data_IF_165246908945
#
_entry.id   IF_165246908945
#
_cell.length_a   1.000
_cell.length_b   1.000
_cell.length_c   1.000
_cell.angle_alpha   90.00
_cell.angle_beta   90.00
_cell.angle_gamma   90.00
#
_symmetry.space_group_name_H-M   'P 1'
#
loop_
_entity.id
_entity.type
_entity.pdbx_description
1 polymer ?
#
# COMPACT_ATOMS: atom_id res chain seq x y z
N UNK A 1 -54.06 -31.97 -52.28
CA UNK A 1 -52.81 -31.01 -52.11
C UNK A 1 -51.50 -31.63 -51.22
N UNK A 2 -50.94 -31.86 -51.69
CA UNK A 2 -49.12 -32.39 -51.77
C UNK A 2 -49.13 -32.45 -49.60
N UNK A 3 -48.78 -33.58 -49.51
CA UNK A 3 -48.65 -34.43 -48.48
C UNK A 3 -46.60 -33.86 -48.61
N UNK A 4 -45.62 -33.64 -47.25
CA UNK A 4 -44.73 -34.07 -46.85
C UNK A 4 -44.05 -34.60 -46.14
N UNK A 5 -43.39 -35.84 -46.56
CA UNK A 5 -42.60 -36.49 -45.27
C UNK A 5 -41.75 -36.47 -44.90
N UNK A 6 -41.56 -36.00 -43.23
CA UNK A 6 -40.09 -36.27 -42.63
C UNK A 6 -39.93 -36.96 -42.57
N UNK A 7 -38.77 -37.97 -43.08
CA UNK A 7 -37.61 -39.09 -42.82
C UNK A 7 -37.46 -39.05 -41.24
N UNK A 8 -37.64 -39.94 -40.24
CA UNK A 8 -36.67 -39.99 -38.84
C UNK A 8 -35.43 -40.09 -39.04
N UNK A 9 -34.37 -39.09 -38.77
CA UNK A 9 -33.42 -39.07 -37.96
C UNK A 9 -32.67 -40.02 -36.90
N UNK A 10 -32.36 -41.21 -36.95
CA UNK A 10 -31.67 -41.80 -35.83
C UNK A 10 -30.78 -41.28 -34.76
N UNK A 11 -30.96 -41.03 -34.19
CA UNK A 11 -29.56 -40.49 -33.22
C UNK A 11 -29.36 -41.72 -32.58
N UNK A 12 -27.72 -42.17 -33.04
CA UNK A 12 -27.00 -42.74 -32.41
C UNK A 12 -26.26 -42.13 -30.92
N UNK A 13 -26.82 -42.68 -29.73
CA UNK A 13 -26.23 -42.34 -28.81
C UNK A 13 -24.67 -42.81 -28.14
N UNK A 14 -23.57 -41.83 -28.75
CA UNK A 14 -22.56 -42.18 -28.29
C UNK A 14 -22.37 -42.01 -26.90
N UNK A 15 -21.65 -42.97 -26.15
CA UNK A 15 -21.14 -42.85 -24.67
C UNK A 15 -19.90 -42.70 -24.78
N UNK A 16 -19.71 -40.76 -24.35
CA UNK A 16 -18.52 -40.39 -24.40
C UNK A 16 -17.80 -41.13 -22.60
N UNK A 17 -16.85 -41.84 -22.87
CA UNK A 17 -16.25 -42.54 -21.25
C UNK A 17 -15.76 -40.54 -21.00
N UNK A 18 -16.17 -40.40 -19.42
CA UNK A 18 -15.64 -39.62 -18.81
C UNK A 18 -14.04 -40.18 -18.28
N UNK A 19 -13.40 -39.38 -18.76
CA UNK A 19 -11.55 -39.46 -18.58
C UNK A 19 -11.77 -38.84 -16.95
N UNK A 20 -11.53 -39.81 -15.77
CA UNK A 20 -11.44 -38.73 -14.75
C UNK A 20 -10.35 -37.87 -14.59
N UNK A 21 -10.52 -36.77 -14.77
CA UNK A 21 -9.53 -35.81 -14.40
C UNK A 21 -8.37 -36.11 -13.27
N UNK A 22 -7.28 -36.19 -13.75
CA UNK A 22 -6.20 -36.64 -12.67
C UNK A 22 -6.21 -34.67 -11.81
N UNK A 23 -6.48 -35.50 -10.49
CA UNK A 23 -6.40 -33.81 -9.41
C UNK A 23 -4.71 -33.16 -10.22
N UNK A 24 -5.10 -32.15 -10.73
CA UNK A 24 -3.66 -30.91 -10.60
C UNK A 24 -3.30 -30.93 -8.83
N UNK A 25 -2.23 -31.42 -9.02
CA UNK A 25 -1.70 -30.98 -7.67
C UNK A 25 -1.71 -29.57 -7.38
N UNK A 26 -1.87 -28.85 -7.13
CA UNK A 26 -1.63 -27.84 -6.25
C UNK A 26 -0.49 -27.53 -5.88
N UNK A 27 0.28 -26.94 -6.70
CA UNK A 27 1.88 -26.98 -6.81
C UNK A 27 1.68 -25.55 -5.00
N UNK A 28 2.21 -26.00 -3.93
CA UNK A 28 2.25 -25.52 -2.40
C UNK A 28 3.39 -24.71 -3.01
N UNK A 29 3.33 -23.40 -3.43
CA UNK A 29 4.34 -22.61 -3.76
C UNK A 29 5.08 -22.39 -1.84
N UNK A 30 6.05 -22.87 -2.01
CA UNK A 30 6.62 -22.82 -0.90
C UNK A 30 6.79 -20.92 -0.62
N UNK A 31 5.72 -20.74 0.48
CA UNK A 31 6.67 -19.38 0.70
C UNK A 31 8.08 -19.55 1.40
N UNK A 32 9.00 -18.73 0.17
CA UNK A 32 10.34 -18.84 0.18
C UNK A 32 9.68 -17.00 1.71
N UNK A 33 10.79 -18.24 3.06
CA UNK A 33 10.77 -17.21 4.18
C UNK A 33 11.49 -15.82 3.69
N UNK A 34 10.49 -15.05 3.01
CA UNK A 34 11.45 -13.44 2.79
C UNK A 34 11.46 -12.77 3.74
N UNK A 35 12.69 -12.82 3.99
CA UNK A 35 13.49 -11.77 5.26
C UNK A 35 13.18 -10.75 4.98
N UNK A 36 12.34 -10.13 6.15
CA UNK A 36 11.86 -9.38 6.24
C UNK A 36 12.78 -8.01 5.70
N UNK A 37 12.94 -6.91 4.99
CA UNK A 37 13.71 -5.36 4.58
C UNK A 37 13.02 -4.54 6.22
N UNK A 38 15.11 -4.26 6.39
CA UNK A 38 14.82 -2.90 7.11
C UNK A 38 13.47 -1.62 6.62
N UNK A 39 13.03 -1.49 7.57
CA UNK A 39 12.11 0.27 7.50
C UNK A 39 12.56 1.19 8.21
N UNK A 40 13.26 2.49 7.55
CA UNK A 40 13.56 3.28 7.65
C UNK A 40 12.49 4.69 7.01
N UNK A 41 12.11 5.43 8.09
CA UNK A 41 10.94 6.17 7.96
C UNK A 41 11.66 7.69 8.27
N UNK A 42 12.12 8.26 7.25
CA UNK A 42 12.43 10.25 7.25
C UNK A 42 11.51 11.01 6.96
N UNK A 43 11.44 11.73 8.03
CA UNK A 43 10.40 13.24 7.68
C UNK A 43 11.22 14.24 7.87
N UNK A 44 11.15 14.74 7.34
CA UNK A 44 11.98 16.26 7.18
C UNK A 44 11.14 17.25 7.65
N UNK A 45 11.62 18.07 8.17
CA UNK A 45 10.69 19.06 9.10
C UNK A 45 10.72 20.53 8.15
N UNK A 46 9.72 20.86 7.83
CA UNK A 46 10.07 22.24 6.95
C UNK A 46 10.35 22.41 5.77
N UNK A 47 10.42 21.14 4.77
CA UNK A 47 10.79 21.06 4.03
C UNK A 47 9.99 21.25 2.69
N UNK A 48 10.32 22.09 1.85
CA UNK A 48 9.32 22.48 0.40
C UNK A 48 9.82 21.53 -0.59
N UNK A 49 8.63 21.33 -1.16
CA UNK A 49 8.77 20.68 -2.25
C UNK A 49 9.88 20.89 -3.31
N UNK A 50 9.97 21.65 -3.31
CA UNK A 50 11.33 22.59 -4.25
C UNK A 50 12.74 22.60 -3.51
N UNK A 51 12.74 22.20 -2.48
CA UNK A 51 14.05 22.50 -1.91
C UNK A 51 14.75 21.14 -1.94
N UNK A 52 14.56 20.27 -2.85
CA UNK A 52 15.28 18.99 -3.01
C UNK A 52 15.78 18.79 -4.41
N UNK A 53 16.95 18.80 -5.09
CA UNK A 53 17.30 19.07 -6.40
C UNK A 53 16.56 18.04 -7.28
N UNK A 54 16.48 16.57 -7.00
CA UNK A 54 14.91 15.79 -7.65
C UNK A 54 13.98 16.22 -7.83
N UNK A 55 13.35 17.46 -6.84
CA UNK A 55 12.57 18.49 -7.24
C UNK A 55 12.29 19.69 -8.11
N UNK A 56 13.73 20.04 -8.26
CA UNK A 56 14.20 20.93 -9.31
C UNK A 56 14.36 22.04 -8.65
N UNK A 57 14.99 22.14 -7.40
CA UNK A 57 15.87 23.07 -6.37
C UNK A 57 17.07 23.18 -7.47
N UNK A 58 17.43 24.76 -7.53
CA UNK A 58 18.64 25.36 -8.34
C UNK A 58 19.83 25.40 -7.23
N UNK A 59 19.76 26.10 -6.14
CA UNK A 59 20.63 26.75 -5.62
C UNK A 59 20.80 25.92 -4.81
N UNK A 60 20.82 24.71 -4.24
CA UNK A 60 20.79 23.22 -3.17
C UNK A 60 21.51 22.45 -4.11
N UNK A 61 21.94 21.23 -3.72
CA UNK A 61 22.31 20.14 -3.84
C UNK A 61 22.23 19.22 -3.13
N UNK A 62 21.28 18.29 -3.31
CA UNK A 62 21.06 16.98 -2.81
C UNK A 62 21.66 15.87 -3.12
N UNK A 63 22.62 15.64 -3.42
CA UNK A 63 23.19 13.94 -4.17
C UNK A 63 22.66 13.12 -3.04
N UNK A 64 22.44 12.91 -1.81
CA UNK A 64 22.17 11.26 -1.15
C UNK A 64 21.13 10.77 -1.12
N UNK A 65 20.36 12.56 -1.35
CA UNK A 65 18.53 12.51 -1.71
C UNK A 65 18.07 11.90 -2.93
N UNK A 66 18.82 12.79 -4.12
CA UNK A 66 18.38 12.69 -5.70
C UNK A 66 19.27 11.20 -6.04
N UNK A 67 20.25 10.45 -5.29
CA UNK A 67 20.64 9.33 -5.63
C UNK A 67 19.36 8.59 -5.13
N UNK A 68 18.81 8.50 -3.91
CA UNK A 68 17.90 7.71 -3.39
C UNK A 68 16.54 7.95 -4.48
N UNK A 69 15.90 8.94 -4.75
CA UNK A 69 15.04 9.26 -5.38
C UNK A 69 15.36 8.41 -7.16
N UNK A 70 16.48 8.52 -7.61
CA UNK A 70 16.75 7.50 -8.82
C UNK A 70 17.18 6.41 -9.10
N UNK A 71 17.40 5.69 -7.34
CA UNK A 71 17.21 3.98 -7.56
C UNK A 71 15.89 3.74 -6.94
N UNK A 72 14.80 4.55 -6.12
CA UNK A 72 13.63 4.34 -6.18
C UNK A 72 12.34 4.84 -6.76
N UNK A 73 11.23 4.62 -5.87
CA UNK A 73 10.12 5.82 -6.59
C UNK A 73 10.08 7.14 -5.90
N UNK A 74 9.64 7.81 -6.97
CA UNK A 74 9.71 9.56 -7.02
C UNK A 74 8.37 9.59 -7.01
N UNK A 75 7.39 10.48 -6.32
CA UNK A 75 5.87 10.59 -6.05
C UNK A 75 6.41 12.09 -6.38
N UNK A 76 5.19 12.42 -7.70
CA UNK A 76 4.95 13.86 -8.48
C UNK A 76 4.31 14.24 -7.67
N UNK A 77 3.01 14.03 -7.13
CA UNK A 77 2.47 14.24 -6.21
C UNK A 77 1.61 13.69 -4.78
N UNK A 78 2.43 13.93 -4.39
CA UNK A 78 2.03 13.18 -2.72
C UNK A 78 2.18 14.58 -2.12
N UNK A 79 0.99 14.61 -1.22
CA UNK A 79 0.32 15.61 0.08
C UNK A 79 0.75 15.26 1.07
N UNK A 80 1.38 15.68 2.31
CA UNK A 80 0.71 15.27 3.63
C UNK A 80 -0.27 15.70 4.04
N UNK A 81 -1.34 15.14 5.28
CA UNK A 81 -2.78 14.99 5.40
C UNK A 81 -2.71 16.41 6.28
N UNK A 82 -1.45 17.43 6.52
CA UNK A 82 -1.57 18.53 6.78
C UNK A 82 -0.41 19.27 6.57
N UNK A 83 -0.23 20.61 6.42
CA UNK A 83 0.13 21.68 6.20
C UNK A 83 1.28 21.97 7.45
N UNK A 84 0.98 21.58 9.12
CA UNK A 84 1.69 21.77 10.09
C UNK A 84 2.13 20.36 10.45
N UNK A 85 3.19 20.70 11.77
CA UNK A 85 4.14 19.71 12.17
C UNK A 85 3.24 18.73 13.09
N UNK A 86 2.25 18.94 14.39
CA UNK A 86 1.55 18.18 15.15
C UNK A 86 1.03 17.21 14.49
N UNK A 87 -0.52 17.62 13.27
CA UNK A 87 -1.31 17.13 12.74
C UNK A 87 -0.64 16.42 11.44
N UNK A 88 0.69 16.83 11.32
CA UNK A 88 0.74 15.71 10.01
C UNK A 88 1.63 14.53 10.89
N UNK A 89 2.74 14.95 11.57
CA UNK A 89 3.05 13.47 12.56
C UNK A 89 1.90 12.92 13.50
N UNK A 90 0.60 13.11 14.01
CA UNK A 90 -0.03 12.52 14.51
C UNK A 90 -0.41 11.72 13.59
N UNK A 91 -0.74 12.15 12.19
CA UNK A 91 -1.49 11.29 10.78
C UNK A 91 -0.52 10.45 10.56
N UNK A 92 0.82 10.59 10.11
CA UNK A 92 1.90 9.75 10.38
C UNK A 92 2.12 8.14 11.33
N UNK A 93 1.67 8.73 12.21
CA UNK A 93 2.01 7.89 13.59
C UNK A 93 1.22 6.46 13.98
N UNK A 94 -0.43 7.40 13.26
CA UNK A 94 -1.70 6.75 14.09
C UNK A 94 -2.47 5.89 12.99
N UNK A 95 -1.79 6.55 11.73
CA UNK A 95 -2.84 6.43 10.81
C UNK A 95 -4.68 6.73 10.38
N UNK A 96 -4.85 7.83 11.40
CA UNK A 96 -5.82 8.82 11.60
C UNK A 96 -5.54 10.06 11.32
N UNK A 97 -6.59 10.74 10.63
CA UNK A 97 -6.60 12.10 9.78
C UNK A 97 -7.07 12.94 11.09
N UNK A 98 -5.95 13.84 11.67
CA UNK A 98 -5.75 15.02 12.93
C UNK A 98 -7.24 15.42 13.04
N UNK A 99 -7.33 16.18 11.51
CA UNK A 99 -8.77 17.22 12.04
C UNK A 99 -10.28 16.18 12.65
N UNK A 100 -10.13 15.03 12.93
CA UNK A 100 -11.24 14.04 13.14
C UNK A 100 -10.78 13.73 14.90
N UNK A 101 -10.32 14.50 15.61
CA UNK A 101 -10.01 14.32 17.13
C UNK A 101 -9.28 16.04 17.50
N UNK A 102 -10.41 16.49 18.41
CA UNK A 102 -10.04 17.65 19.18
C UNK A 102 -8.81 17.41 19.61
N UNK A 103 -8.18 18.68 20.05
CA UNK A 103 -6.57 18.88 20.94
C UNK A 103 -5.33 18.17 19.22
N UNK A 104 -5.67 17.86 18.55
CA UNK A 104 -4.68 17.59 17.37
C UNK A 104 -3.65 18.77 16.78
N UNK A 105 -4.41 19.81 16.89
CA UNK A 105 -4.13 20.88 16.40
C UNK A 105 -2.46 21.26 16.53
N UNK A 106 -1.99 22.17 16.40
CA UNK A 106 -0.74 22.83 16.47
C UNK A 106 0.03 22.85 17.64
N UNK A 107 0.58 22.09 18.45
CA UNK A 107 0.92 21.88 20.15
C UNK A 107 1.63 23.35 20.21
N UNK A 108 1.31 23.51 21.31
CA UNK A 108 2.15 24.36 22.27
C UNK A 108 3.48 23.90 22.68
N UNK A 109 4.69 24.12 23.09
CA UNK A 109 5.76 23.00 24.01
C UNK A 109 5.54 22.73 25.39
N UNK A 110 4.03 22.81 25.92
CA UNK A 110 3.53 22.50 27.37
C UNK A 110 2.74 21.42 26.60
N UNK A 111 2.09 21.11 25.67
CA UNK A 111 1.20 20.40 25.75
C UNK A 111 0.93 18.98 26.10
N UNK A 112 -0.56 18.50 26.56
CA UNK A 112 -0.48 17.08 27.11
C UNK A 112 -0.31 15.96 25.79
N UNK A 113 0.04 15.23 26.54
CA UNK A 113 0.18 14.13 24.69
C UNK A 113 -0.74 13.53 24.41
N UNK A 114 -1.12 14.01 22.97
CA UNK A 114 -2.11 13.82 21.90
C UNK A 114 -2.16 12.04 21.66
N UNK A 115 -1.39 11.60 21.63
CA UNK A 115 -1.69 9.64 21.06
C UNK A 115 -1.54 9.33 22.76
N UNK A 116 -2.32 8.73 22.62
CA UNK A 116 -2.79 8.08 23.93
C UNK A 116 -1.99 6.77 24.24
N UNK A 117 -1.64 6.49 25.76
CA UNK A 117 -0.77 5.25 25.89
C UNK A 117 -1.19 4.01 24.86
N UNK A 118 -2.61 3.81 24.62
CA UNK A 118 -3.11 2.42 24.30
C UNK A 118 -3.92 3.00 22.56
N UNK A 119 -3.49 3.90 22.23
CA UNK A 119 -3.72 3.87 20.95
C UNK A 119 -2.71 3.34 19.91
N UNK A 120 -2.93 2.31 19.27
CA UNK A 120 -2.29 1.68 18.14
C UNK A 120 -1.71 2.96 17.04
N UNK A 121 -0.28 2.55 17.23
CA UNK A 121 0.57 3.47 16.43
C UNK A 121 1.29 2.83 15.18
N UNK A 122 2.29 3.15 14.59
CA UNK A 122 2.57 2.49 13.29
C UNK A 122 4.07 1.15 13.87
N UNK A 123 4.34 2.20 15.24
CA UNK A 123 5.92 1.03 15.92
C UNK A 123 4.61 0.00 16.33
N UNK A 124 3.78 -0.09 16.86
CA UNK A 124 2.82 -1.03 17.27
C UNK A 124 2.63 -2.21 15.76
N UNK A 125 1.97 -1.56 15.13
CA UNK A 125 1.73 -2.20 13.45
C UNK A 125 3.46 -3.03 13.33
N UNK A 126 4.43 -2.23 13.11
CA UNK A 126 5.86 -3.28 13.11
C UNK A 126 6.06 -4.12 13.79
N UNK A 127 5.82 -3.51 15.28
CA UNK A 127 6.09 -4.48 16.21
C UNK A 127 5.24 -6.11 16.49
N UNK A 128 3.97 -5.67 15.96
CA UNK A 128 2.92 -7.09 15.64
C UNK A 128 3.32 -8.15 14.48
N UNK A 129 4.01 -6.76 13.18
CA UNK A 129 4.98 -7.81 12.28
C UNK A 129 6.03 -8.67 12.55
N UNK A 130 6.39 -8.40 13.30
CA UNK A 130 7.44 -8.98 14.23
C UNK A 130 8.96 -8.34 13.84
N UNK A 131 8.76 -7.37 13.82
CA UNK A 131 10.26 -5.90 13.92
C UNK A 131 10.31 -5.82 14.82
#
# INVERSE_FOLDING_TARGET
MKSRNYAGISLLASLAACNSATAETVQKNSTQDLKKPNVIVILADDLGYGDLKCYGAKNVETPHVDKLASEGIRFTNAHTVAATSTPSRYSLLTGEYAWRRPDTDIAAGDVKMIIRPEQYTMADMFKSAGY
#
